data_IF_531970778581
#
_entry.id   IF_531970778581
#
_cell.length_a   1.000
_cell.length_b   1.000
_cell.length_c   1.000
_cell.angle_alpha   90.00
_cell.angle_beta   90.00
_cell.angle_gamma   90.00
#
_symmetry.space_group_name_H-M   'P 1'
#
loop_
_entity.id
_entity.type
_entity.pdbx_description
1 polymer ?
#
# COMPACT_ATOMS: atom_id res chain seq x y z
N UNK A 1 -1.74 -38.58 -7.62
CA UNK A 1 -2.36 -37.83 -6.39
C UNK A 1 -3.80 -37.55 -6.82
N UNK A 2 -4.87 -38.00 -5.75
CA UNK A 2 -6.23 -37.38 -5.99
C UNK A 2 -6.45 -36.09 -6.92
N UNK A 3 -7.14 -35.97 -7.84
CA UNK A 3 -7.35 -34.65 -8.10
C UNK A 3 -8.90 -34.06 -7.09
N UNK A 4 -8.72 -33.07 -6.92
CA UNK A 4 -10.22 -32.57 -6.40
C UNK A 4 -10.78 -31.95 -7.31
N UNK A 5 -11.91 -32.72 -7.23
CA UNK A 5 -13.15 -32.38 -8.56
C UNK A 5 -13.84 -30.99 -7.73
N UNK A 6 -14.29 -30.15 -8.65
CA UNK A 6 -15.29 -28.98 -7.66
C UNK A 6 -16.85 -29.58 -8.52
N UNK A 7 -17.51 -29.25 -7.66
CA UNK A 7 -18.60 -29.37 -8.03
C UNK A 7 -19.82 -27.93 -8.40
N UNK A 8 -18.85 -27.55 -8.38
CA UNK A 8 -19.07 -25.34 -8.65
C UNK A 8 -20.37 -25.44 -9.93
N UNK A 9 -21.56 -25.12 -9.98
CA UNK A 9 -22.08 -24.95 -10.91
C UNK A 9 -21.97 -23.48 -11.27
N UNK A 10 -21.39 -23.02 -12.38
CA UNK A 10 -21.04 -21.37 -12.83
C UNK A 10 -22.23 -21.00 -13.13
N UNK A 11 -22.99 -21.86 -13.84
CA UNK A 11 -24.15 -21.30 -14.82
C UNK A 11 -25.64 -21.18 -13.90
N UNK A 12 -25.51 -21.69 -12.28
CA UNK A 12 -26.55 -21.14 -11.37
C UNK A 12 -26.72 -19.97 -10.62
N UNK A 13 -27.91 -19.70 -10.37
CA UNK A 13 -28.07 -18.11 -10.06
C UNK A 13 -27.50 -17.76 -8.80
N UNK A 14 -27.29 -18.73 -7.98
CA UNK A 14 -26.50 -18.54 -6.24
C UNK A 14 -25.04 -18.61 -6.85
N UNK A 15 -24.14 -18.84 -7.88
CA UNK A 15 -23.38 -18.80 -8.14
C UNK A 15 -23.00 -17.21 -8.58
N UNK A 16 -23.47 -17.15 -9.29
CA UNK A 16 -23.48 -15.37 -10.26
C UNK A 16 -24.05 -14.37 -9.57
N UNK A 17 -24.95 -14.81 -8.15
CA UNK A 17 -25.12 -13.68 -7.30
C UNK A 17 -23.58 -13.78 -6.30
N UNK A 18 -23.42 -14.67 -5.92
CA UNK A 18 -21.91 -14.93 -5.45
C UNK A 18 -20.96 -14.41 -5.59
N UNK A 19 -20.52 -14.34 -7.11
CA UNK A 19 -20.03 -13.74 -7.80
C UNK A 19 -19.85 -12.35 -7.76
N UNK A 20 -21.32 -12.26 -8.15
CA UNK A 20 -21.24 -10.59 -8.22
C UNK A 20 -21.30 -9.63 -6.73
N UNK A 21 -21.51 -10.35 -5.32
CA UNK A 21 -21.26 -10.01 -4.27
C UNK A 21 -19.83 -9.86 -4.06
N UNK A 22 -19.29 -10.60 -4.35
CA UNK A 22 -17.42 -10.85 -4.67
C UNK A 22 -16.73 -9.75 -4.93
N UNK A 23 -17.57 -9.29 -6.06
CA UNK A 23 -17.16 -8.44 -7.53
C UNK A 23 -16.93 -6.98 -6.44
N UNK A 24 -18.28 -7.06 -5.75
CA UNK A 24 -18.41 -5.40 -5.73
C UNK A 24 -17.21 -5.22 -4.43
N UNK A 25 -17.10 -6.57 -3.65
CA UNK A 25 -16.08 -6.15 -2.69
C UNK A 25 -15.04 -6.05 -2.76
N UNK A 26 -14.37 -6.60 -4.02
CA UNK A 26 -13.00 -6.28 -4.53
C UNK A 26 -13.09 -5.43 -5.44
N UNK A 27 -14.06 -4.33 -6.01
CA UNK A 27 -13.78 -3.19 -5.96
C UNK A 27 -14.30 -1.83 -5.43
N UNK A 28 -14.54 -2.31 -4.30
CA UNK A 28 -14.71 -1.10 -3.57
C UNK A 28 -12.85 -1.70 -2.75
N UNK A 29 -12.34 -2.49 -2.19
CA UNK A 29 -11.20 -2.55 -1.90
C UNK A 29 -9.97 -1.71 -2.67
N UNK A 30 -10.48 -2.13 -4.01
CA UNK A 30 -9.44 -1.33 -5.37
C UNK A 30 -9.64 0.23 -4.91
N UNK A 31 -10.52 0.50 -4.86
CA UNK A 31 -11.06 2.21 -4.55
C UNK A 31 -10.23 2.36 -3.61
N UNK A 32 -10.12 1.70 -2.55
CA UNK A 32 -9.55 2.14 -1.49
C UNK A 32 -8.17 1.93 -1.04
N UNK A 33 -7.76 1.04 -1.75
CA UNK A 33 -6.30 1.18 -2.17
C UNK A 33 -5.75 2.08 -3.41
N UNK A 34 -6.61 2.57 -3.76
CA UNK A 34 -6.64 3.52 -5.27
C UNK A 34 -6.21 5.27 -3.97
N UNK A 35 -7.10 5.55 -3.26
CA UNK A 35 -6.70 6.72 -2.45
C UNK A 35 -6.19 6.84 -1.69
N UNK A 36 -5.71 5.60 -1.01
CA UNK A 36 -4.48 5.46 -0.12
C UNK A 36 -2.97 5.90 -0.95
N UNK A 37 -3.20 5.53 -2.01
CA UNK A 37 -1.73 5.39 -3.06
C UNK A 37 -1.52 6.59 -3.39
N UNK A 38 -2.75 7.67 -2.90
CA UNK A 38 -2.30 9.14 -3.24
C UNK A 38 -2.23 9.79 -1.92
N UNK A 39 -1.55 9.21 -1.58
CA UNK A 39 -1.42 9.80 0.41
C UNK A 39 -1.90 10.86 0.59
N UNK A 40 -1.18 11.87 0.91
CA UNK A 40 -1.79 13.38 1.67
C UNK A 40 -2.90 13.75 0.57
N UNK A 41 -3.16 13.50 -0.32
CA UNK A 41 -3.92 14.28 -1.45
C UNK A 41 -2.82 15.11 -2.61
N UNK A 42 -3.36 15.70 -3.67
CA UNK A 42 -3.05 16.23 -4.66
C UNK A 42 -2.25 17.88 -4.39
N UNK A 43 -2.55 18.37 -3.22
CA UNK A 43 -1.99 19.92 -2.67
C UNK A 43 -1.15 19.33 -1.95
N UNK A 44 -0.85 18.46 -0.79
CA UNK A 44 0.13 18.33 -0.40
C UNK A 44 1.31 17.16 -1.52
N UNK A 45 0.97 16.72 -2.44
CA UNK A 45 1.62 16.19 -3.60
C UNK A 45 2.49 17.02 -4.00
N UNK A 46 1.91 17.83 -4.69
CA UNK A 46 2.16 19.44 -5.71
C UNK A 46 3.17 20.00 -4.77
N UNK A 47 2.97 20.31 -3.46
CA UNK A 47 3.63 20.94 -2.37
C UNK A 47 5.14 20.11 -2.58
N UNK A 48 5.42 18.91 -2.53
CA UNK A 48 6.53 17.77 -2.03
C UNK A 48 6.85 17.89 -3.29
N UNK A 49 6.37 17.90 -4.66
CA UNK A 49 6.87 18.14 -6.23
C UNK A 49 7.82 19.68 -6.24
N UNK A 50 6.79 20.31 -5.60
CA UNK A 50 7.51 21.57 -5.85
C UNK A 50 9.31 22.23 -5.08
N UNK A 51 9.38 21.06 -4.02
CA UNK A 51 10.74 21.13 -3.04
C UNK A 51 11.93 20.27 -3.99
N UNK A 52 11.66 19.64 -4.91
CA UNK A 52 12.33 18.69 -5.74
C UNK A 52 12.50 18.18 -5.73
N UNK A 53 11.58 17.12 -4.66
CA UNK A 53 11.24 15.25 -3.97
C UNK A 53 10.74 14.57 -4.45
N UNK A 54 11.20 13.44 -4.99
CA UNK A 54 10.42 12.33 -5.20
C UNK A 54 9.05 11.82 -4.09
N UNK A 55 8.24 11.66 -5.22
CA UNK A 55 7.10 10.80 -4.49
C UNK A 55 7.51 9.69 -3.39
N UNK A 56 6.76 9.32 -2.21
CA UNK A 56 7.50 8.58 -1.76
C UNK A 56 7.03 7.05 -2.91
N UNK A 57 6.30 6.62 -3.55
CA UNK A 57 6.00 5.58 -4.31
C UNK A 57 6.95 4.97 -5.57
N UNK A 58 7.20 6.61 -6.06
CA UNK A 58 8.23 6.65 -7.12
C UNK A 58 9.37 5.95 -6.59
N UNK A 59 9.81 6.87 -5.42
CA UNK A 59 11.23 6.50 -4.93
C UNK A 59 11.15 5.16 -4.52
N UNK A 60 10.48 4.00 -3.55
CA UNK A 60 10.27 3.12 -3.72
C UNK A 60 10.49 2.28 -5.41
N UNK A 61 9.97 2.19 -6.19
CA UNK A 61 10.07 2.14 -7.84
C UNK A 61 11.51 2.40 -7.96
N UNK A 62 11.95 3.52 -7.80
CA UNK A 62 13.51 3.74 -8.19
C UNK A 62 14.26 2.92 -7.72
N UNK A 63 14.17 2.60 -6.60
CA UNK A 63 14.76 1.38 -5.61
C UNK A 63 15.02 -0.01 -6.26
N UNK A 64 14.06 -0.38 -6.83
CA UNK A 64 13.35 -1.77 -6.80
C UNK A 64 14.70 -1.85 -8.21
N UNK A 65 14.84 -3.67 -8.23
CA UNK A 65 15.36 -4.16 -9.50
C UNK A 65 14.44 -3.67 -10.49
N UNK A 66 14.84 -3.32 -12.07
CA UNK A 66 13.92 -3.11 -13.08
C UNK A 66 12.83 -4.22 -12.94
N UNK A 67 11.80 -4.43 -13.36
CA UNK A 67 10.93 -5.20 -13.56
C UNK A 67 10.52 -5.85 -12.27
N UNK A 68 11.12 -6.13 -11.56
CA UNK A 68 10.92 -6.76 -10.29
C UNK A 68 9.48 -6.17 -9.37
N UNK A 69 8.64 -7.78 -8.83
CA UNK A 69 7.69 -7.24 -8.17
C UNK A 69 7.83 -6.51 -6.66
N UNK A 70 6.88 -5.84 -6.56
CA UNK A 70 6.99 -5.21 -4.86
C UNK A 70 5.58 -5.54 -4.46
N UNK A 71 5.54 -6.47 -3.18
CA UNK A 71 4.74 -6.61 -2.34
C UNK A 71 4.48 -5.77 -1.35
N UNK A 72 3.85 -5.04 -1.42
CA UNK A 72 3.07 -3.78 -0.41
C UNK A 72 2.54 -4.44 0.86
N UNK A 73 3.25 -4.30 2.06
CA UNK A 73 2.33 -5.33 3.18
C UNK A 73 1.38 -3.99 3.39
N UNK A 74 -0.17 -4.37 4.71
CA UNK A 74 -0.98 -3.42 4.82
C UNK A 74 -0.93 -1.88 4.15
N UNK A 75 -1.53 -2.06 3.14
CA UNK A 75 -1.70 -0.57 2.23
C UNK A 75 -2.94 0.34 3.47
N UNK A 76 -3.79 -0.44 3.31
CA UNK A 76 -4.69 0.02 4.37
C UNK A 76 -4.67 0.44 6.08
N UNK A 77 -3.36 0.40 6.32
CA UNK A 77 -2.99 0.69 7.81
C UNK A 77 -3.79 1.82 8.10
N UNK A 78 -4.49 1.94 9.37
CA UNK A 78 -4.76 2.99 10.02
C UNK A 78 -6.02 3.61 9.08
N UNK A 79 -6.62 2.76 8.15
CA UNK A 79 -8.00 2.66 7.79
C UNK A 79 -9.34 3.63 8.28
N UNK A 80 -10.07 4.68 8.07
CA UNK A 80 -10.91 5.26 8.87
C UNK A 80 -10.28 5.94 9.90
N UNK A 81 -9.14 5.89 10.34
CA UNK A 81 -8.50 6.59 11.95
C UNK A 81 -8.16 8.05 11.73
N UNK A 82 -8.49 8.48 12.33
CA UNK A 82 -8.07 10.18 12.81
C UNK A 82 -8.79 11.38 11.47
N UNK A 83 -10.38 10.22 11.10
CA UNK A 83 -11.29 11.25 10.54
C UNK A 83 -10.49 10.79 8.59
N UNK A 84 -9.67 9.75 8.83
CA UNK A 84 -9.65 9.48 7.58
C UNK A 84 -8.08 10.42 6.91
N UNK A 85 -7.84 11.29 8.06
CA UNK A 85 -6.15 11.86 7.07
C UNK A 85 -4.85 11.21 7.41
N UNK A 86 -5.00 10.08 7.55
CA UNK A 86 -3.55 9.40 7.69
C UNK A 86 -3.82 7.75 6.56
N UNK A 87 -3.97 8.44 5.47
CA UNK A 87 -4.13 6.90 4.57
C UNK A 87 -2.80 6.36 4.91
N UNK A 88 -2.94 4.89 4.72
CA UNK A 88 -2.09 3.80 5.28
C UNK A 88 -1.08 3.97 6.21
N UNK A 89 -1.29 4.38 6.92
CA UNK A 89 -0.86 5.41 8.29
C UNK A 89 0.44 6.36 7.79
N UNK A 90 0.41 6.64 7.01
CA UNK A 90 2.01 7.62 6.02
C UNK A 90 2.79 6.94 6.26
N UNK A 91 3.11 5.65 5.65
CA UNK A 91 4.24 4.84 5.63
C UNK A 91 3.79 3.83 4.24
N UNK A 92 4.54 3.51 3.71
CA UNK A 92 4.59 2.23 2.71
C UNK A 92 5.61 1.66 3.03
N UNK A 93 5.00 0.05 3.44
CA UNK A 93 6.06 -1.15 3.69
C UNK A 93 6.21 -2.07 3.00
N UNK A 94 6.93 -2.49 2.56
CA UNK A 94 6.43 -4.13 1.40
C UNK A 94 7.97 -4.77 1.74
N UNK A 95 7.63 -5.84 0.44
CA UNK A 95 9.21 -6.65 -0.03
C UNK A 95 9.46 -6.42 -1.44
N UNK A 96 10.89 -6.27 -1.65
CA UNK A 96 11.28 -6.12 -3.01
C UNK A 96 12.51 -6.25 -3.66
N UNK A 97 12.99 -7.18 -4.44
CA UNK A 97 14.41 -6.78 -4.54
C UNK A 97 15.26 -5.53 -5.18
N UNK A 98 15.91 -5.23 -4.42
CA UNK A 98 17.49 -4.29 -4.49
C UNK A 98 18.75 -4.72 -5.03
N UNK A 99 19.50 -4.74 -6.17
CA UNK A 99 20.36 -5.66 -6.83
C UNK A 99 20.57 -6.91 -6.68
N UNK A 100 19.72 -7.68 -6.38
CA UNK A 100 18.98 -9.24 -6.58
C UNK A 100 19.01 -9.59 -5.52
N UNK A 101 18.99 -9.18 -4.22
CA UNK A 101 18.84 -9.26 -3.10
C UNK A 101 17.02 -8.60 -2.79
N UNK A 102 16.69 -9.66 -2.04
CA UNK A 102 14.95 -9.25 -1.52
C UNK A 102 15.32 -8.76 -0.19
N UNK A 103 14.54 -7.60 -0.28
CA UNK A 103 14.90 -6.77 1.14
C UNK A 103 13.39 -6.19 1.32
N UNK A 104 13.36 -5.92 3.13
CA UNK A 104 11.79 -5.57 3.47
C UNK A 104 12.50 -4.00 3.11
N UNK A 105 11.30 -3.29 3.11
CA UNK A 105 11.65 -1.76 2.66
C UNK A 105 10.39 -0.74 3.41
N UNK A 106 10.86 0.35 4.33
CA UNK A 106 10.04 0.71 4.67
C UNK A 106 10.42 2.37 4.38
N UNK A 107 9.11 3.46 3.95
CA UNK A 107 9.07 4.14 3.33
C UNK A 107 8.03 5.38 3.65
N UNK A 108 8.58 5.89 4.50
CA UNK A 108 7.58 7.53 5.42
C UNK A 108 7.21 8.47 4.08
N UNK A 109 5.47 8.55 4.39
CA UNK A 109 4.98 9.42 3.17
C UNK A 109 5.02 10.53 3.72
N UNK A 110 5.95 11.82 3.67
CA UNK A 110 5.76 12.88 4.33
C UNK A 110 4.62 13.76 3.86
N UNK A 111 4.00 13.43 2.85
CA UNK A 111 2.69 13.57 1.65
C UNK A 111 1.95 13.74 3.17
N UNK A 112 1.55 12.60 4.26
CA UNK A 112 0.41 12.52 4.86
C UNK A 112 0.52 12.97 6.30
N UNK A 113 1.61 12.74 7.03
CA UNK A 113 2.30 13.57 8.04
C UNK A 113 3.96 13.37 8.26
N UNK A 114 4.30 14.44 8.10
CA UNK A 114 5.51 14.20 8.30
C UNK A 114 6.34 14.37 9.75
N UNK A 115 5.33 14.26 10.40
CA UNK A 115 5.56 14.03 12.08
C UNK A 115 5.82 12.20 12.61
N UNK A 116 6.38 11.48 11.46
CA UNK A 116 5.92 10.00 12.35
C UNK A 116 7.33 9.55 12.61
N UNK A 117 8.11 10.29 12.28
CA UNK A 117 9.36 10.03 12.61
C UNK A 117 9.93 10.25 14.60
N UNK A 118 9.05 11.16 15.26
CA UNK A 118 8.64 10.76 16.75
C UNK A 118 8.19 9.84 16.82
N UNK A 119 7.34 8.79 16.25
CA UNK A 119 6.81 8.23 16.71
C UNK A 119 7.49 6.66 16.67
N UNK A 120 8.59 6.35 15.76
CA UNK A 120 9.12 5.46 15.19
C UNK A 120 10.80 6.08 16.07
N UNK A 121 11.01 5.27 17.45
CA UNK A 121 12.34 5.62 17.49
C UNK A 121 12.90 5.26 17.32
N UNK A 122 13.99 5.63 16.27
CA UNK A 122 15.42 4.46 15.92
C UNK A 122 16.08 4.16 17.24
N UNK A 123 16.69 2.89 17.05
CA UNK A 123 17.93 2.58 17.59
C UNK A 123 18.80 3.78 17.85
N UNK A 124 19.27 4.76 17.04
CA UNK A 124 20.11 5.86 17.27
C UNK A 124 19.39 6.74 17.98
N UNK A 125 18.41 6.82 18.41
CA UNK A 125 17.60 8.08 18.83
C UNK A 125 18.25 7.87 20.32
N UNK A 126 17.86 6.21 20.85
CA UNK A 126 17.98 6.00 22.35
C UNK A 126 19.89 6.24 22.97
N UNK A 127 20.50 6.08 21.90
CA UNK A 127 22.04 6.65 22.60
C UNK A 127 22.10 8.23 22.72
N UNK A 128 21.21 8.99 23.31
CA UNK A 128 21.76 10.27 23.67
C UNK A 128 21.31 10.38 24.88
#
# INVERSE_FOLDING_TARGET
>A
MPKLETKLNVRSAEFKANAQAMQALVEDLRLQCERVAQGGGEQARAKHLARGKLLPRERVQQLLDPGSPFLELSPLAAHAMYGGDAPGAGVITGIGRVAGVDCVIVCNDATVKGCLLYTSPSPRDRQK
#
